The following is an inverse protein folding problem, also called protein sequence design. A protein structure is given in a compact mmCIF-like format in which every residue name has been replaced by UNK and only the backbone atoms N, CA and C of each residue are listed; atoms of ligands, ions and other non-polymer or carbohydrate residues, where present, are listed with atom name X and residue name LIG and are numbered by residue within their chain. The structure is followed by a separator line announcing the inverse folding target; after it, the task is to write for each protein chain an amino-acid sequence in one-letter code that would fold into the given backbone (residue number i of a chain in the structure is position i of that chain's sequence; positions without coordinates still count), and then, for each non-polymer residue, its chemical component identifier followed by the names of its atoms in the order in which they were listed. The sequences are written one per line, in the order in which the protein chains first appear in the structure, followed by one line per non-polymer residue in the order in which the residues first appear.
data_IF_182130976306
#
_entry.id   IF_182130976306
#
_cell.length_a   1.000
_cell.length_b   1.000
_cell.length_c   1.000
_cell.angle_alpha   90.00
_cell.angle_beta   90.00
_cell.angle_gamma   90.00
#
_symmetry.space_group_name_H-M   'P 1'
#
loop_
_entity.id
_entity.type
_entity.pdbx_description
1 polymer ?
#
# COMPACT_ATOMS: atom_id res chain seq x y z
N UNK A 1 -61.28 -2.37 52.38
CA UNK A 1 -60.08 -2.51 53.74
C UNK A 1 -59.12 -2.46 52.98
N UNK A 2 -58.15 -1.73 52.82
CA UNK A 2 -57.25 -1.42 51.81
C UNK A 2 -55.99 -0.72 53.57
N UNK A 3 -54.46 -2.03 53.42
CA UNK A 3 -53.85 -1.66 54.95
C UNK A 3 -53.29 -0.28 54.07
N UNK A 4 -52.88 0.27 54.50
CA UNK A 4 -52.15 1.68 54.58
C UNK A 4 -51.04 1.70 54.98
N UNK A 5 -50.20 1.83 54.51
CA UNK A 5 -48.65 0.79 54.57
C UNK A 5 -47.94 0.04 53.92
N UNK A 6 -48.23 -0.50 53.06
CA UNK A 6 -47.32 -1.48 51.81
C UNK A 6 -46.58 -0.48 50.94
N UNK A 7 -45.50 -0.51 51.33
CA UNK A 7 -44.45 0.68 50.16
C UNK A 7 -44.67 -0.76 48.51
N UNK A 8 -45.02 -0.34 47.76
CA UNK A 8 -45.17 -0.84 45.99
C UNK A 8 -43.91 -0.21 45.45
N UNK A 9 -43.72 -0.89 44.64
CA UNK A 9 -42.23 -0.21 43.17
C UNK A 9 -42.98 0.17 42.92
N UNK A 10 -44.12 1.46 42.80
CA UNK A 10 -44.23 2.74 42.47
C UNK A 10 -44.12 3.87 43.42
N UNK A 11 -43.78 3.75 44.39
CA UNK A 11 -43.69 4.82 45.36
C UNK A 11 -41.87 5.16 45.69
N UNK A 12 -40.85 4.71 44.57
CA UNK A 12 -39.54 4.74 44.97
C UNK A 12 -38.97 6.25 44.09
N UNK A 13 -39.86 6.97 43.95
CA UNK A 13 -39.29 8.37 42.97
C UNK A 13 -38.46 9.14 44.21
N UNK A 14 -37.75 9.27 44.26
CA UNK A 14 -36.90 10.78 44.25
C UNK A 14 -36.11 10.95 44.77
N UNK A 15 -35.16 9.57 45.87
CA UNK A 15 -34.12 9.41 46.39
C UNK A 15 -34.04 8.10 46.53
N UNK A 16 -32.44 7.70 45.68
CA UNK A 16 -32.14 6.50 45.52
C UNK A 16 -31.78 5.77 46.53
N UNK A 17 -32.80 5.55 47.21
CA UNK A 17 -32.61 4.24 48.40
C UNK A 17 -32.95 2.99 47.42
N UNK A 18 -33.48 2.69 46.72
CA UNK A 18 -32.85 0.86 45.98
C UNK A 18 -31.31 0.56 45.83
N UNK A 19 -31.14 -0.16 45.92
CA UNK A 19 -29.41 -0.69 45.71
C UNK A 19 -29.64 -1.38 44.61
N UNK A 20 -29.26 -0.25 43.36
CA UNK A 20 -28.83 -0.74 42.21
C UNK A 20 -27.77 -1.24 41.80
N UNK A 21 -27.89 -2.64 41.32
CA UNK A 21 -26.59 -3.38 41.18
C UNK A 21 -26.52 -2.87 39.56
N UNK A 22 -25.65 -2.26 39.50
CA UNK A 22 -25.11 -1.39 38.27
C UNK A 22 -23.42 -2.42 38.01
N UNK A 23 -23.41 -2.76 36.49
CA UNK A 23 -22.25 -3.37 36.10
C UNK A 23 -20.99 -2.40 36.48
N UNK A 24 -19.85 -3.21 37.22
CA UNK A 24 -18.90 -2.47 37.98
C UNK A 24 -17.66 -2.44 36.28
N UNK A 25 -17.89 -1.72 35.09
CA UNK A 25 -17.02 -1.27 34.17
C UNK A 25 -17.09 -0.53 33.40
N UNK A 26 -16.05 -0.12 33.19
CA UNK A 26 -16.31 0.25 31.86
C UNK A 26 -16.29 0.30 30.52
N UNK A 27 -17.44 -0.29 29.78
CA UNK A 27 -17.18 -0.60 28.30
C UNK A 27 -16.81 0.42 27.68
N UNK A 28 -16.12 -0.11 26.73
CA UNK A 28 -15.19 0.75 25.76
C UNK A 28 -15.52 0.93 24.45
N UNK A 29 -15.57 1.79 24.10
CA UNK A 29 -16.38 2.32 22.17
C UNK A 29 -15.55 2.97 21.98
N UNK A 30 -14.88 2.27 21.32
CA UNK A 30 -13.66 2.36 20.34
C UNK A 30 -13.98 3.19 18.99
N UNK A 31 -14.21 4.43 18.68
CA UNK A 31 -14.47 5.10 17.54
C UNK A 31 -13.89 4.14 16.48
N UNK A 32 -14.10 3.37 15.49
CA UNK A 32 -13.04 2.78 14.64
C UNK A 32 -11.33 2.64 15.17
N UNK A 33 -11.22 1.08 14.65
CA UNK A 33 -9.65 0.63 15.04
C UNK A 33 -8.95 0.20 16.05
N UNK A 34 -8.42 -0.70 16.13
CA UNK A 34 -7.39 -1.20 17.07
C UNK A 34 -6.19 -0.79 15.70
N UNK A 35 -4.92 -0.36 16.41
CA UNK A 35 -4.00 -0.18 15.51
C UNK A 35 -3.54 -1.28 14.74
N UNK A 36 -3.74 -1.35 13.66
CA UNK A 36 -3.30 -2.70 12.99
C UNK A 36 -2.29 -3.00 12.51
N UNK A 37 -1.63 -1.97 12.14
CA UNK A 37 -0.14 -2.53 11.50
C UNK A 37 0.79 -1.71 12.36
N UNK A 38 0.61 -1.76 13.60
CA UNK A 38 1.13 -1.40 15.02
C UNK A 38 1.41 -2.60 15.76
N UNK A 39 0.11 -3.71 15.94
CA UNK A 39 -0.34 -4.83 16.32
C UNK A 39 1.16 -5.97 15.10
N UNK A 40 0.58 -5.41 13.77
CA UNK A 40 1.49 -6.41 12.99
C UNK A 40 3.06 -6.35 13.56
N UNK A 41 3.61 -5.19 13.69
CA UNK A 41 4.63 -5.06 13.85
C UNK A 41 5.34 -5.36 14.91
N UNK A 42 4.58 -5.98 15.62
CA UNK A 42 4.59 -6.60 16.75
C UNK A 42 5.53 -7.98 16.59
N UNK A 43 4.90 -8.17 15.82
CA UNK A 43 5.18 -9.71 15.64
C UNK A 43 6.22 -10.02 14.44
N UNK A 44 6.34 -9.00 14.07
CA UNK A 44 7.83 -8.82 12.78
C UNK A 44 9.17 -9.19 13.30
N UNK A 45 10.34 -9.80 13.11
CA UNK A 45 11.61 -9.37 13.55
C UNK A 45 11.93 -8.29 13.44
N UNK A 46 12.66 -7.49 15.01
CA UNK A 46 13.31 -6.53 15.42
C UNK A 46 14.54 -6.15 15.21
N UNK A 47 15.41 -5.37 14.21
CA UNK A 47 16.44 -5.00 14.95
C UNK A 47 16.87 -3.67 15.47
N UNK A 48 17.94 -3.33 16.06
CA UNK A 48 18.18 -1.95 16.91
C UNK A 48 19.11 -1.35 16.03
N UNK A 49 18.64 0.06 16.04
CA UNK A 49 19.39 0.78 15.49
C UNK A 49 20.29 1.83 16.55
N UNK A 50 21.32 2.46 16.20
CA UNK A 50 22.43 2.69 17.16
C UNK A 50 22.10 4.37 16.64
N UNK A 51 22.11 4.57 15.53
CA UNK A 51 21.42 6.33 14.58
C UNK A 51 20.12 6.81 14.57
N UNK A 52 19.94 8.22 14.77
CA UNK A 52 19.08 8.37 14.47
C UNK A 52 18.33 8.40 12.90
N UNK A 53 18.93 8.36 11.78
CA UNK A 53 18.62 7.92 10.70
C UNK A 53 19.16 6.32 10.72
N UNK A 54 18.27 5.34 10.00
CA UNK A 54 18.32 4.24 9.59
C UNK A 54 17.90 4.01 8.01
N UNK A 55 19.33 3.14 7.18
CA UNK A 55 18.80 3.00 6.32
C UNK A 55 18.69 1.40 5.79
N UNK A 56 17.99 1.45 4.59
CA UNK A 56 17.60 -0.45 3.40
C UNK A 56 18.55 -0.18 2.32
N UNK A 57 18.66 -1.18 2.02
CA UNK A 57 18.58 -1.21 0.19
C UNK A 57 17.47 -2.09 -0.64
N UNK A 58 17.00 -1.41 -2.02
CA UNK A 58 16.15 -2.25 -2.38
C UNK A 58 16.88 -2.80 -3.50
N UNK A 59 16.73 -3.69 -4.02
CA UNK A 59 16.82 -4.44 -5.27
C UNK A 59 15.86 -4.87 -6.03
N UNK A 60 15.90 -3.98 -7.36
CA UNK A 60 14.54 -4.16 -8.05
C UNK A 60 15.40 -5.36 -9.50
N UNK A 61 14.87 -6.51 -9.62
CA UNK A 61 14.79 -7.42 -10.28
C UNK A 61 14.30 -7.09 -11.60
N UNK A 62 15.75 -6.72 -12.86
CA UNK A 62 15.17 -6.28 -14.07
C UNK A 62 14.00 -7.05 -14.90
N UNK A 63 13.16 -5.74 -15.23
CA UNK A 63 12.26 -6.15 -16.05
C UNK A 63 12.56 -6.72 -17.87
N UNK A 64 12.81 -7.94 -18.35
CA UNK A 64 12.43 -8.38 -19.55
C UNK A 64 12.28 -7.67 -20.96
N UNK A 65 10.49 -6.73 -20.25
CA UNK A 65 9.70 -6.03 -21.29
C UNK A 65 10.06 -4.68 -20.71
N UNK A 66 10.34 -4.09 -21.92
CA UNK A 66 10.64 -2.47 -21.93
C UNK A 66 10.06 -1.35 -22.92
N UNK A 67 9.38 -0.66 -22.13
CA UNK A 67 8.35 0.56 -23.14
C UNK A 67 8.97 1.22 -24.10
N UNK A 68 8.64 1.25 -25.03
CA UNK A 68 9.42 2.58 -26.24
C UNK A 68 9.11 3.70 -25.85
N UNK A 69 9.87 5.19 -25.67
CA UNK A 69 9.32 5.99 -25.63
C UNK A 69 9.43 7.20 -26.78
N UNK A 70 9.73 6.88 -27.96
CA UNK A 70 9.59 7.35 -29.22
C UNK A 70 9.20 6.83 -30.48
N UNK A 71 9.00 7.11 -31.35
CA UNK A 71 8.48 6.26 -32.61
C UNK A 71 9.57 5.90 -33.30
N UNK A 72 9.94 4.86 -33.57
CA UNK A 72 10.95 4.19 -34.57
C UNK A 72 10.65 4.53 -36.42
N UNK A 73 10.69 5.78 -36.38
CA UNK A 73 10.73 6.82 -37.69
C UNK A 73 10.70 6.21 -38.99
N UNK A 74 11.69 4.74 -39.05
CA UNK A 74 12.45 4.71 -40.46
C UNK A 74 12.58 2.95 -40.33
N UNK A 75 12.78 2.06 -40.80
CA UNK A 75 13.02 0.77 -41.31
C UNK A 75 14.56 1.05 -41.09
N UNK A 76 15.20 1.34 -41.20
CA UNK A 76 17.19 1.65 -41.02
C UNK A 76 17.40 2.33 -39.73
N UNK A 77 16.66 2.98 -38.97
CA UNK A 77 16.99 3.31 -37.88
C UNK A 77 17.23 2.18 -36.59
N UNK A 78 18.58 2.35 -36.36
CA UNK A 78 19.41 1.29 -35.58
C UNK A 78 19.51 2.02 -33.88
N UNK A 79 19.74 3.55 -33.80
CA UNK A 79 18.92 3.81 -32.11
C UNK A 79 17.43 4.14 -31.72
N UNK A 80 17.08 2.69 -31.21
CA UNK A 80 15.80 3.07 -30.37
C UNK A 80 15.57 3.64 -28.91
N UNK A 81 15.07 4.36 -28.77
CA UNK A 81 14.90 5.08 -27.63
C UNK A 81 13.70 4.87 -26.82
N UNK A 82 14.04 4.13 -25.55
CA UNK A 82 13.52 2.88 -24.47
C UNK A 82 12.96 4.33 -23.48
N UNK A 83 11.66 3.87 -22.90
CA UNK A 83 11.43 4.24 -21.35
C UNK A 83 12.50 4.74 -20.03
N UNK A 84 13.07 3.19 -19.78
CA UNK A 84 13.82 3.09 -18.94
C UNK A 84 14.18 1.34 -19.44
N UNK A 85 15.29 0.70 -18.88
CA UNK A 85 15.73 -0.27 -18.34
C UNK A 85 16.49 -1.17 -19.89
N UNK A 86 17.01 0.05 -20.43
CA UNK A 86 18.02 -0.39 -21.65
C UNK A 86 19.25 -1.09 -21.00
N UNK A 87 19.68 -0.51 -19.74
CA UNK A 87 20.73 -1.05 -19.47
C UNK A 87 21.26 -2.78 -18.65
N UNK A 88 19.47 -2.96 -18.88
CA UNK A 88 18.96 -4.79 -18.88
C UNK A 88 19.66 -5.57 -20.17
N UNK A 89 19.69 -5.22 -21.43
CA UNK A 89 20.34 -5.85 -22.07
C UNK A 89 21.61 -5.56 -23.21
N UNK A 90 22.30 -6.80 -22.66
CA UNK A 90 23.40 -7.41 -23.38
C UNK A 90 23.50 -7.38 -24.85
N UNK A 91 24.92 -7.00 -26.00
CA UNK A 91 24.78 -7.58 -27.21
C UNK A 91 24.86 -8.90 -27.47
N UNK A 92 24.24 -9.43 -28.48
CA UNK A 92 23.61 -10.59 -28.87
C UNK A 92 22.11 -10.82 -28.48
N UNK A 93 21.60 -10.11 -27.09
CA UNK A 93 20.09 -10.58 -27.14
C UNK A 93 19.33 -9.78 -28.41
N UNK A 94 18.48 -10.87 -28.74
CA UNK A 94 16.85 -10.72 -29.67
C UNK A 94 15.98 -10.38 -28.71
N UNK A 95 15.53 -9.14 -29.35
CA UNK A 95 13.84 -8.30 -28.79
C UNK A 95 13.46 -8.54 -29.85
N UNK A 96 12.33 -8.92 -29.09
CA UNK A 96 10.82 -8.95 -29.64
C UNK A 96 9.24 -7.58 -29.87
N UNK A 97 9.55 -7.21 -30.82
CA UNK A 97 8.73 -6.26 -30.93
C UNK A 97 7.18 -6.62 -30.99
N UNK A 98 6.53 -6.03 -29.58
CA UNK A 98 5.27 -6.61 -29.43
C UNK A 98 3.98 -6.42 -30.95
N UNK A 99 3.96 -5.08 -30.94
CA UNK A 99 3.34 -4.38 -32.57
C UNK A 99 3.62 -5.06 -33.93
N UNK A 100 4.97 -5.06 -34.09
CA UNK A 100 5.32 -5.21 -35.49
C UNK A 100 5.96 -6.97 -35.96
N UNK A 101 5.59 -7.62 -34.56
CA UNK A 101 6.33 -8.71 -35.04
C UNK A 101 7.89 -9.25 -35.36
N UNK A 102 8.60 -7.74 -35.24
CA UNK A 102 10.25 -7.87 -35.89
C UNK A 102 10.95 -8.08 -34.11
N UNK A 103 11.84 -8.78 -35.37
CA UNK A 103 13.37 -9.16 -34.11
C UNK A 103 14.19 -8.07 -34.25
N UNK A 104 14.62 -7.87 -33.52
CA UNK A 104 15.58 -6.83 -32.83
C UNK A 104 16.60 -7.28 -32.58
N UNK A 105 18.07 -7.35 -32.83
CA UNK A 105 19.59 -8.03 -32.08
C UNK A 105 20.14 -6.72 -31.71
N UNK A 106 20.36 -6.36 -30.18
CA UNK A 106 21.44 -5.75 -29.75
C UNK A 106 22.78 -5.76 -30.17
N UNK A 107 22.87 -5.00 -30.87
CA UNK A 107 25.03 -4.78 -31.17
C UNK A 107 25.89 -4.16 -30.13
N UNK A 108 25.80 -3.28 -29.70
CA UNK A 108 26.42 -2.78 -28.69
C UNK A 108 25.86 -2.24 -27.29
N UNK A 109 27.11 -3.05 -25.92
CA UNK A 109 26.30 -2.55 -25.05
C UNK A 109 26.04 -1.09 -24.69
N UNK A 110 24.50 -0.81 -24.41
CA UNK A 110 23.89 0.42 -24.08
C UNK A 110 24.53 1.21 -23.10
N UNK A 111 25.09 2.57 -22.86
CA UNK A 111 25.51 3.38 -22.46
C UNK A 111 24.91 4.22 -21.57
N UNK A 112 23.37 4.23 -21.77
CA UNK A 112 22.53 4.96 -21.09
C UNK A 112 21.07 4.00 -21.17
N UNK A 113 20.63 4.62 -20.20
CA UNK A 113 18.99 3.50 -19.85
C UNK A 113 17.62 3.77 -20.42
N UNK A 114 18.17 4.97 -21.21
CA UNK A 114 16.58 5.19 -22.04
C UNK A 114 17.40 5.13 -23.93
N UNK A 115 18.46 4.57 -24.30
CA UNK A 115 19.04 3.82 -25.72
C UNK A 115 19.16 2.60 -26.41
N UNK A 116 19.17 1.95 -26.96
CA UNK A 116 19.52 1.10 -27.34
C UNK A 116 20.34 0.88 -28.57
N UNK A 117 21.11 0.08 -28.87
CA UNK A 117 21.77 0.28 -30.12
C UNK A 117 21.76 -1.20 -30.58
N UNK A 118 20.88 -1.39 -32.07
CA UNK A 118 20.11 -2.61 -32.40
C UNK A 118 20.13 -2.98 -34.21
N UNK A 119 20.68 -4.12 -34.61
CA UNK A 119 20.31 -4.11 -35.98
C UNK A 119 18.76 -4.80 -35.92
N UNK A 120 17.70 -4.21 -37.37
CA UNK A 120 16.82 -4.59 -37.50
C UNK A 120 16.52 -5.88 -38.47
N UNK A 121 15.67 -6.39 -38.31
CA UNK A 121 15.04 -7.54 -39.45
C UNK A 121 15.81 -8.64 -39.26
N UNK A 122 16.34 -9.27 -37.88
CA UNK A 122 16.58 -10.13 -37.70
C UNK A 122 16.17 -11.62 -37.36
N UNK A 123 16.79 -12.91 -38.34
CA UNK A 123 15.98 -14.11 -38.25
C UNK A 123 14.83 -13.93 -39.43
N UNK A 124 15.35 -12.77 -40.51
CA UNK A 124 14.39 -12.79 -41.53
C UNK A 124 13.34 -11.87 -41.23
N UNK A 125 13.07 -11.01 -40.09
CA UNK A 125 11.94 -10.83 -40.22
C UNK A 125 12.00 -9.57 -41.15
N UNK A 126 10.81 -8.66 -41.00
CA UNK A 126 11.12 -7.36 -42.22
C UNK A 126 10.90 -6.42 -41.15
N UNK A 127 11.83 -5.41 -41.03
CA UNK A 127 11.92 -3.97 -40.33
C UNK A 127 10.28 -3.33 -40.63
N UNK A 128 10.06 -2.70 -39.67
CA UNK A 128 8.63 -1.83 -40.06
C UNK A 128 8.82 -0.54 -38.39
N UNK A 129 8.10 0.65 -39.42
CA UNK A 129 7.62 1.68 -38.37
C UNK A 129 7.00 1.43 -37.47
N UNK A 130 7.44 1.67 -36.35
CA UNK A 130 6.80 1.51 -35.18
C UNK A 130 6.27 2.75 -34.27
N UNK A 131 4.69 3.24 -34.36
CA UNK A 131 4.34 4.02 -33.43
C UNK A 131 4.57 4.48 -32.15
N UNK A 132 5.09 4.99 -31.35
CA UNK A 132 4.66 5.40 -29.80
C UNK A 132 3.35 5.48 -29.60
N UNK A 133 2.77 5.41 -28.94
CA UNK A 133 1.10 5.61 -28.89
C UNK A 133 0.92 6.19 -27.28
N UNK A 134 1.48 7.55 -27.28
CA UNK A 134 1.60 8.26 -25.75
C UNK A 134 -0.07 8.01 -24.97
N UNK A 135 -0.85 7.22 -25.86
CA UNK A 135 -2.72 7.32 -25.07
C UNK A 135 -2.88 5.88 -24.75
N UNK A 136 -2.19 5.23 -23.85
CA UNK A 136 -2.52 4.36 -23.21
C UNK A 136 -1.81 3.03 -23.31
N UNK A 137 -1.04 2.19 -24.36
CA UNK A 137 -0.40 1.16 -24.88
C UNK A 137 0.76 1.41 -25.34
N UNK A 138 1.62 1.66 -24.82
CA UNK A 138 2.92 1.51 -25.56
C UNK A 138 3.18 0.16 -26.00
N UNK A 139 4.22 0.01 -27.73
CA UNK A 139 4.89 -0.99 -28.13
C UNK A 139 5.63 -1.98 -27.19
N UNK A 140 5.63 -2.73 -26.62
CA UNK A 140 7.10 -3.16 -25.60
C UNK A 140 7.82 -3.97 -26.45
N UNK A 141 8.79 -4.05 -26.55
CA UNK A 141 10.03 -4.91 -26.60
C UNK A 141 10.32 -5.90 -25.42
N UNK A 142 10.20 -6.81 -26.01
CA UNK A 142 10.26 -7.98 -25.07
C UNK A 142 11.65 -9.02 -25.18
N UNK A 143 11.95 -9.13 -24.33
CA UNK A 143 13.52 -10.03 -24.28
C UNK A 143 13.58 -11.50 -24.44
N UNK A 144 13.79 -12.12 -25.72
CA UNK A 144 13.69 -13.41 -26.14
C UNK A 144 14.82 -14.46 -25.35
N UNK A 145 15.62 -13.81 -25.76
CA UNK A 145 17.28 -14.66 -25.31
C UNK A 145 18.41 -13.88 -25.76
N UNK A 146 19.38 -14.24 -25.82
CA UNK A 146 20.74 -14.14 -26.56
C UNK A 146 20.75 -15.05 -27.53
N UNK A 147 21.24 -14.67 -28.66
CA UNK A 147 22.13 -15.35 -29.66
C UNK A 147 23.38 -15.23 -30.11
N UNK A 148 24.31 -16.13 -29.54
CA UNK A 148 25.75 -15.84 -29.81
C UNK A 148 26.33 -16.64 -31.30
N UNK A 149 27.32 -16.27 -31.74
CA UNK A 149 27.95 -17.31 -32.85
C UNK A 149 29.05 -18.43 -32.11
N UNK A 150 29.01 -19.58 -32.66
CA UNK A 150 29.60 -20.53 -32.31
C UNK A 150 30.90 -19.96 -32.26
N UNK A 151 31.47 -20.93 -30.64
CA UNK A 151 32.89 -20.44 -30.63
C UNK A 151 33.00 -18.73 -30.08
N UNK A 152 31.92 -17.98 -29.80
CA UNK A 152 32.47 -17.03 -29.48
C UNK A 152 32.67 -16.61 -27.53
N UNK A 153 33.61 -15.27 -27.74
CA UNK A 153 33.61 -15.17 -26.10
C UNK A 153 32.50 -15.32 -25.44
N UNK A 154 32.94 -15.60 -23.86
CA UNK A 154 31.72 -15.43 -23.16
C UNK A 154 31.42 -14.09 -23.04
N UNK A 155 30.18 -14.01 -22.99
CA UNK A 155 29.65 -12.42 -22.60
C UNK A 155 30.03 -12.09 -21.05
N UNK A 156 30.04 -10.46 -21.46
CA UNK A 156 30.09 -9.23 -20.03
C UNK A 156 28.98 -10.17 -19.01
N UNK A 157 29.65 -10.10 -17.68
CA UNK A 157 28.82 -10.07 -16.61
C UNK A 157 27.92 -9.15 -16.27
N UNK A 158 26.61 -8.61 -15.49
CA UNK A 158 26.14 -7.97 -15.42
C UNK A 158 25.96 -7.88 -13.87
N UNK A 159 25.64 -6.87 -13.41
CA UNK A 159 25.66 -6.46 -11.43
C UNK A 159 24.54 -5.46 -12.23
N UNK A 160 23.07 -6.24 -10.78
CA UNK A 160 22.33 -4.37 -10.90
C UNK A 160 22.84 -4.15 -9.46
N UNK A 161 23.20 -2.71 -9.29
CA UNK A 161 23.26 -1.45 -8.37
C UNK A 161 21.74 -1.68 -7.49
N UNK A 162 21.89 -2.02 -5.89
CA UNK A 162 21.11 -1.58 -5.19
C UNK A 162 20.50 -0.13 -5.14
N UNK A 163 19.54 -0.06 -4.43
CA UNK A 163 18.84 1.60 -4.20
C UNK A 163 19.10 1.77 -2.56
N UNK A 164 19.88 2.70 -2.49
CA UNK A 164 19.42 3.24 -0.85
C UNK A 164 18.09 3.86 -0.45
N UNK A 165 17.83 3.31 0.50
CA UNK A 165 16.43 4.42 1.00
C UNK A 165 17.14 4.21 2.55
N UNK A 166 16.36 5.62 3.16
CA UNK A 166 15.87 6.13 4.58
C UNK A 166 15.10 6.50 4.96
N UNK A 167 15.24 6.71 6.47
CA UNK A 167 13.81 6.92 7.02
C UNK A 167 15.06 7.53 8.45
N UNK A 168 13.72 8.10 9.52
CA UNK A 168 14.38 9.07 10.97
C UNK A 168 13.31 7.99 11.89
N UNK A 169 14.48 7.98 12.94
CA UNK A 169 13.27 7.64 14.05
C UNK A 169 12.82 8.63 14.76
N UNK A 170 11.92 8.53 15.15
CA UNK A 170 10.55 9.91 15.44
C UNK A 170 10.56 9.27 17.09
N UNK A 171 10.43 10.37 17.91
CA UNK A 171 10.24 10.68 19.67
C UNK A 171 8.92 10.43 19.60
N UNK A 172 7.97 9.21 20.30
CA UNK A 172 6.90 9.43 20.76
C UNK A 172 6.20 9.89 22.32
N UNK A 173 5.77 10.91 23.26
CA UNK A 173 5.55 10.64 24.22
C UNK A 173 3.96 11.27 24.39
N UNK A 174 3.52 10.57 25.64
CA UNK A 174 2.30 10.55 25.97
C UNK A 174 2.38 10.33 27.59
N UNK A 175 1.74 11.37 28.10
CA UNK A 175 1.76 11.33 29.65
C UNK A 175 0.21 11.27 30.01
N UNK A 176 0.43 10.20 31.04
CA UNK A 176 -0.83 9.78 32.40
C UNK A 176 -0.70 10.06 33.38
N UNK A 177 -1.34 11.63 34.04
CA UNK A 177 -1.29 12.07 35.05
C UNK A 177 -2.38 11.58 36.53
N UNK A 178 -1.99 11.14 37.54
CA UNK A 178 -3.00 11.01 38.32
C UNK A 178 -2.40 11.49 39.80
N UNK A 179 -3.54 12.07 40.96
CA UNK A 179 -3.63 12.82 41.75
C UNK A 179 -3.45 11.95 42.98
N UNK A 180 -3.00 11.93 44.15
CA UNK A 180 -2.72 10.84 45.20
C UNK A 180 -4.28 10.65 45.49
N UNK A 181 -4.96 12.07 45.52
CA UNK A 181 -6.37 11.65 46.32
C UNK A 181 -7.05 11.38 45.18
N UNK A 182 -7.03 11.40 44.18
CA UNK A 182 -7.74 10.41 42.80
C UNK A 182 -7.49 9.30 43.17
N UNK A 183 -5.82 8.71 43.36
CA UNK A 183 -5.51 7.42 43.63
C UNK A 183 -6.19 6.53 45.01
N UNK A 184 -6.87 7.40 45.68
CA UNK A 184 -7.26 6.73 47.15
C UNK A 184 -8.84 6.89 46.66
N UNK A 185 -8.95 7.41 46.28
CA UNK A 185 -10.59 7.22 45.98
C UNK A 185 -11.19 5.84 44.75
N UNK A 186 -11.84 5.09 45.86
CA UNK A 186 -12.51 3.69 45.11
C UNK A 186 -13.67 4.36 44.34
N UNK A 187 -13.31 4.18 42.67
CA UNK A 187 -14.17 4.73 41.65
C UNK A 187 -15.09 3.68 41.39
N UNK A 188 -16.14 3.49 41.13
CA UNK A 188 -17.32 2.82 40.73
C UNK A 188 -16.97 1.96 39.16
N UNK A 189 -15.85 2.53 38.38
CA UNK A 189 -15.36 2.49 37.35
C UNK A 189 -13.64 1.61 37.36
N UNK A 190 -13.73 1.11 38.47
CA UNK A 190 -12.70 0.52 39.27
C UNK A 190 -11.66 1.54 39.14
N UNK A 191 -10.14 0.84 39.17
CA UNK A 191 -8.69 1.73 39.70
C UNK A 191 -8.82 2.34 38.69
N UNK A 192 -8.96 3.87 39.08
CA UNK A 192 -7.94 4.86 37.90
C UNK A 192 -7.06 5.08 37.40
N UNK A 193 -6.05 4.65 38.19
CA UNK A 193 -4.60 4.73 37.48
C UNK A 193 -4.35 3.73 36.46
N UNK A 194 -5.28 2.72 36.54
CA UNK A 194 -4.92 1.55 35.85
C UNK A 194 -5.64 1.85 34.54
N UNK A 195 -7.20 2.21 34.83
CA UNK A 195 -7.83 2.73 33.45
C UNK A 195 -7.23 4.16 32.34
N UNK A 196 -6.36 5.34 33.29
CA UNK A 196 -5.60 6.25 32.45
C UNK A 196 -4.41 5.67 32.29
N UNK A 197 -3.21 4.60 32.67
CA UNK A 197 -2.58 4.04 32.15
C UNK A 197 -2.86 3.36 30.66
N UNK A 198 -3.98 2.29 30.85
CA UNK A 198 -4.59 2.00 29.48
C UNK A 198 -5.22 2.82 28.36
N UNK A 199 -5.63 4.01 28.99
CA UNK A 199 -5.90 4.97 27.31
C UNK A 199 -4.68 5.77 27.08
N UNK A 200 -3.54 5.85 27.81
CA UNK A 200 -2.53 6.70 28.01
C UNK A 200 -1.73 5.94 27.04
N UNK A 201 -1.75 4.20 26.77
CA UNK A 201 -0.91 3.10 25.97
C UNK A 201 -1.75 3.39 24.49
N UNK A 202 -3.07 3.07 24.64
CA UNK A 202 -4.10 3.30 23.79
C UNK A 202 -3.54 4.52 22.83
N UNK A 203 -3.71 5.54 23.47
CA UNK A 203 -3.90 7.21 22.53
C UNK A 203 -2.02 6.77 21.71
N UNK A 204 -0.94 6.25 22.54
CA UNK A 204 0.07 5.91 22.43
C UNK A 204 0.62 4.78 20.79
N UNK A 205 -0.26 3.69 21.10
CA UNK A 205 -0.73 3.25 19.39
C UNK A 205 -0.92 3.30 18.47
N UNK A 206 -1.91 4.49 18.79
CA UNK A 206 -2.68 5.13 17.96
C UNK A 206 -1.55 5.96 16.86
N UNK A 207 -1.39 7.33 18.20
CA UNK A 207 -0.14 8.00 17.46
C UNK A 207 1.02 7.55 17.03
N UNK A 208 1.17 6.36 17.06
CA UNK A 208 2.57 5.09 16.54
C UNK A 208 2.10 4.82 15.02
N UNK A 209 0.85 4.56 15.07
CA UNK A 209 0.26 3.71 13.88
C UNK A 209 -0.08 5.61 12.98
N UNK A 210 -0.20 6.26 13.26
CA UNK A 210 -0.82 7.30 12.22
C UNK A 210 0.29 8.04 11.93
N UNK A 211 1.28 7.70 12.78
CA UNK A 211 2.75 8.64 11.84
C UNK A 211 3.29 7.22 10.97
N UNK A 212 3.07 6.53 11.15
CA UNK A 212 3.33 5.18 10.13
C UNK A 212 2.98 5.05 8.97
N UNK A 213 1.53 5.36 9.20
CA UNK A 213 0.49 6.21 7.68
C UNK A 213 0.32 6.96 6.99
N UNK A 214 1.01 7.71 7.80
CA UNK A 214 0.56 9.62 6.83
C UNK A 214 1.72 10.67 7.77
N UNK A 215 2.71 10.49 8.09
CA UNK A 215 3.67 10.83 8.47
C UNK A 215 4.61 11.40 7.44
N UNK A 216 5.27 12.35 7.35
CA UNK A 216 6.33 13.07 6.42
C UNK A 216 7.28 13.15 7.10
N UNK A 217 8.61 12.48 5.85
CA UNK A 217 10.09 13.14 6.61
C UNK A 217 10.32 14.15 6.92
N UNK A 218 10.65 14.81 8.27
CA UNK A 218 11.26 16.04 8.53
C UNK A 218 12.29 16.08 9.41
N UNK A 219 13.68 17.29 9.50
CA UNK A 219 14.20 17.39 10.50
C UNK A 219 14.14 19.03 10.21
N UNK A 220 13.53 18.95 11.81
CA UNK A 220 13.72 20.54 12.09
C UNK A 220 14.65 20.96 13.34
N UNK A 221 15.03 22.20 13.93
CA UNK A 221 15.26 22.87 15.07
C UNK A 221 13.99 22.96 15.75
N UNK A 222 13.63 22.52 17.15
CA UNK A 222 12.77 22.84 18.24
C UNK A 222 13.40 23.11 19.33
N UNK A 223 12.91 24.91 19.70
CA UNK A 223 13.80 24.88 20.87
C UNK A 223 15.31 24.54 20.91
N UNK A 224 15.96 24.70 19.96
CA UNK A 224 17.78 24.30 20.26
C UNK A 224 17.52 22.79 20.22
N UNK A 225 16.59 22.42 20.13
CA UNK A 225 16.79 20.64 20.20
C UNK A 225 16.15 19.95 18.79
N UNK A 226 16.97 19.18 17.99
CA UNK A 226 16.57 18.33 16.89
C UNK A 226 15.18 17.84 17.42
N UNK A 227 14.24 17.77 16.33
CA UNK A 227 12.98 16.98 16.14
C UNK A 227 12.96 16.47 14.39
N UNK A 228 12.71 15.46 14.68
CA UNK A 228 12.64 14.52 13.62
C UNK A 228 11.16 13.90 13.48
N UNK A 229 10.76 13.89 12.41
CA UNK A 229 9.30 12.66 12.07
C UNK A 229 10.20 11.63 11.06
N UNK A 230 8.74 10.79 11.52
CA UNK A 230 9.55 9.36 10.34
C UNK A 230 8.50 10.08 9.38
N UNK A 231 9.23 9.63 7.86
CA UNK A 231 8.46 8.91 6.90
C UNK A 231 7.21 8.14 7.18
N UNK A 232 6.33 8.49 6.63
CA UNK A 232 4.71 7.19 6.63
C UNK A 232 4.58 6.43 5.52
N UNK A 233 3.93 5.30 4.97
CA UNK A 233 4.12 4.90 3.51
C UNK A 233 3.37 5.60 2.70
N UNK A 234 2.11 6.24 2.71
CA UNK A 234 1.36 6.89 2.02
C UNK A 234 2.76 7.73 1.14
N UNK A 235 3.96 8.49 1.99
CA UNK A 235 4.37 9.75 1.55
C UNK A 235 5.49 9.25 0.86
N UNK A 236 6.12 7.70 0.87
CA UNK A 236 6.83 6.93 0.21
C UNK A 236 5.85 6.11 -1.13
N UNK A 237 5.41 6.66 -1.33
CA UNK A 237 4.41 5.89 -2.29
C UNK A 237 4.61 6.78 -3.86
N UNK A 238 5.60 6.85 -4.73
CA UNK A 238 5.08 7.56 -6.02
C UNK A 238 4.47 7.81 -6.54
N UNK A 239 4.34 8.64 -7.45
CA UNK A 239 3.42 9.44 -7.55
C UNK A 239 2.58 8.52 -8.65
N UNK A 240 3.12 8.03 -9.43
CA UNK A 240 2.94 6.79 -10.50
C UNK A 240 1.97 5.73 -9.92
N UNK A 241 2.13 5.62 -9.25
CA UNK A 241 1.45 4.07 -8.39
C UNK A 241 0.52 4.96 -7.23
N UNK A 242 -0.35 6.25 -7.47
CA UNK A 242 -1.21 6.73 -7.09
C UNK A 242 -2.53 7.14 -8.12
N UNK A 243 -3.32 6.17 -8.22
CA UNK A 243 -4.73 6.03 -8.77
C UNK A 243 -5.98 6.75 -8.25
N UNK A 244 -6.30 8.07 -9.06
CA UNK A 244 -7.18 8.88 -8.98
C UNK A 244 -8.24 8.06 -9.80
N UNK A 245 -9.41 7.83 -9.82
CA UNK A 245 -10.63 7.76 -10.28
C UNK A 245 -11.01 8.85 -10.67
N UNK A 246 -11.08 9.26 -12.22
CA UNK A 246 -11.77 10.63 -13.20
C UNK A 246 -12.99 10.92 -12.24
N UNK A 247 -13.83 10.40 -11.80
CA UNK A 247 -15.75 10.73 -11.75
C UNK A 247 -16.35 10.62 -10.51
N UNK A 248 -15.23 9.84 -9.30
CA UNK A 248 -16.03 9.89 -8.02
C UNK A 248 -16.71 8.11 -8.05
N UNK A 249 -16.85 7.75 -9.19
CA UNK A 249 -17.84 6.70 -9.11
C UNK A 249 -16.23 5.28 -9.58
N UNK A 250 -16.09 4.54 -8.56
CA UNK A 250 -14.77 3.47 -9.04
C UNK A 250 -15.62 1.96 -9.50
N UNK A 251 -15.51 2.55 -11.03
CA UNK A 251 -16.05 1.23 -12.46
C UNK A 251 -15.56 -0.07 -11.88
N UNK A 252 -15.75 -1.37 -12.35
CA UNK A 252 -15.17 -2.77 -11.88
C UNK A 252 -14.05 -3.15 -12.73
N UNK A 253 -14.40 -2.31 -14.19
CA UNK A 253 -13.16 -2.25 -15.12
C UNK A 253 -11.79 -1.63 -14.86
N UNK A 254 -11.82 -0.60 -14.28
CA UNK A 254 -10.82 0.27 -13.85
C UNK A 254 -10.04 -0.37 -13.11
N UNK A 255 -11.42 -0.71 -11.47
CA UNK A 255 -10.40 -1.51 -10.92
C UNK A 255 -9.66 -2.56 -10.73
N UNK A 256 -10.25 -3.33 -11.77
CA UNK A 256 -9.44 -4.50 -12.28
C UNK A 256 -8.26 -4.04 -13.12
N UNK A 257 -8.22 -3.12 -13.53
CA UNK A 257 -6.90 -2.45 -14.26
C UNK A 257 -5.89 -1.93 -12.76
N UNK A 258 -6.03 -1.49 -11.86
CA UNK A 258 -5.59 -0.86 -10.71
C UNK A 258 -4.90 -2.21 -10.41
N UNK A 259 -5.77 -3.00 -9.67
CA UNK A 259 -5.46 -4.44 -9.52
C UNK A 259 -4.20 -5.56 -10.19
N UNK A 260 -4.49 -5.17 -11.70
CA UNK A 260 -3.51 -5.90 -12.75
C UNK A 260 -1.45 -4.95 -12.07
N UNK A 261 -1.78 -3.40 -11.53
CA UNK A 261 -0.53 -2.97 -11.68
C UNK A 261 -0.50 -3.16 -10.21
N UNK A 262 -1.14 -3.11 -9.46
CA UNK A 262 -0.85 -3.47 -7.94
C UNK A 262 0.19 -4.65 -7.72
N UNK A 263 -0.62 -5.36 -8.27
CA UNK A 263 -0.42 -7.17 -7.60
C UNK A 263 1.13 -7.27 -9.13
N UNK A 264 1.63 -6.48 -9.89
CA UNK A 264 2.91 -6.78 -10.57
C UNK A 264 3.85 -6.87 -10.26
N UNK A 265 4.09 -6.85 -8.31
CA UNK A 265 5.26 -7.07 -7.50
C UNK A 265 4.42 -7.94 -6.00
N UNK A 266 5.14 -8.91 -6.01
CA UNK A 266 5.34 -9.16 -4.52
C UNK A 266 4.03 -10.21 -4.63
N UNK A 267 3.51 -10.62 -3.15
CA UNK A 267 2.56 -11.92 -3.45
C UNK A 267 1.09 -11.70 -3.69
N UNK A 268 0.98 -12.82 -4.10
CA UNK A 268 -1.19 -12.65 -4.32
C UNK A 268 -1.79 -12.48 -3.44
N UNK A 269 -1.55 -12.69 -2.58
CA UNK A 269 -2.54 -11.94 -1.43
C UNK A 269 -1.86 -10.75 -1.07
N UNK A 270 -2.71 -9.58 -0.59
CA UNK A 270 -2.51 -8.14 -0.21
C UNK A 270 -3.43 -7.98 0.85
N UNK A 271 -2.79 -7.33 1.76
CA UNK A 271 -3.82 -6.45 2.98
C UNK A 271 -4.21 -5.23 2.52
N UNK A 272 -5.33 -4.83 2.13
CA UNK A 272 -5.53 -3.08 2.44
C UNK A 272 -5.92 -2.75 3.42
N UNK A 273 -5.54 -1.42 3.72
CA UNK A 273 -5.84 -0.87 4.45
C UNK A 273 -7.21 0.46 4.08
N UNK A 274 -8.13 0.83 4.33
CA UNK A 274 -9.15 1.66 3.62
C UNK A 274 -9.83 2.21 4.63
N UNK A 275 -10.18 3.39 4.53
CA UNK A 275 -10.69 4.25 5.20
C UNK A 275 -12.66 4.01 4.60
N UNK A 276 -13.72 4.15 5.77
CA UNK A 276 -14.39 4.11 6.04
C UNK A 276 -15.20 4.19 4.27
N UNK A 277 -15.17 5.30 3.40
CA UNK A 277 -15.73 5.77 2.61
C UNK A 277 -15.19 4.87 1.59
N UNK A 278 -13.91 4.49 1.38
CA UNK A 278 -13.31 3.31 0.22
C UNK A 278 -14.29 2.27 0.56
N UNK A 279 -14.07 1.66 1.84
CA UNK A 279 -14.56 0.50 1.67
C UNK A 279 -16.36 0.50 0.92
N UNK A 280 -17.03 2.02 1.78
CA UNK A 280 -18.21 1.43 1.08
C UNK A 280 -18.52 1.93 -0.33
N UNK A 281 -17.54 2.78 -0.80
CA UNK A 281 -17.86 2.50 -2.73
C UNK A 281 -17.05 1.39 -2.99
N UNK A 282 -16.67 0.28 -2.61
CA UNK A 282 -16.04 -1.18 -3.38
C UNK A 282 -17.31 -2.05 -2.92
N UNK A 283 -18.04 -1.66 -2.01
CA UNK A 283 -19.35 -2.79 -1.79
C UNK A 283 -20.63 -1.64 -2.62
N UNK A 284 -20.17 -0.82 -2.67
CA UNK A 284 -21.07 -0.08 -3.66
C UNK A 284 -21.15 -0.56 -5.21
N UNK A 285 -19.77 -0.76 -5.39
CA UNK A 285 -19.41 -1.36 -7.10
C UNK A 285 -19.69 -2.49 -7.31
N UNK A 286 -19.06 -3.28 -5.85
CA UNK A 286 -19.75 -5.16 -6.15
C UNK A 286 -21.08 -5.14 -6.12
N UNK A 287 -22.26 -3.92 -5.62
CA UNK A 287 -23.90 -4.10 -5.75
C UNK A 287 -24.17 -3.72 -7.44
N UNK A 288 -23.42 -2.87 -7.63
CA UNK A 288 -23.50 -2.24 -9.06
C UNK A 288 -23.75 -3.49 -9.65
N UNK A 289 -22.54 -4.75 -10.12
CA UNK A 289 -22.26 -5.97 -10.42
C UNK A 289 -22.69 -6.64 -10.65
N UNK A 290 -23.40 -7.10 -8.66
CA UNK A 290 -23.77 -8.08 -8.22
C UNK A 290 -25.62 -8.35 -9.02
N UNK A 291 -26.18 -9.55 -8.94
CA UNK A 291 -27.50 -9.44 -9.37
C UNK A 291 -28.15 -10.43 -7.92
N UNK A 292 -28.50 -9.31 -6.92
CA UNK A 292 -29.47 -9.66 -5.93
C UNK A 292 -31.03 -10.28 -5.73
N UNK A 293 -31.17 -11.85 -5.87
CA UNK A 293 -32.82 -11.59 -5.62
C UNK A 293 -33.53 -11.78 -4.46
N UNK A 294 -34.56 -11.19 -4.01
CA UNK A 294 -35.22 -11.10 -3.47
C UNK A 294 -36.80 -11.52 -2.90
N UNK A 295 -36.47 -12.55 -2.54
CA UNK A 295 -37.56 -13.44 -2.26
C UNK A 295 -38.87 -12.70 -0.95
N UNK A 296 -40.21 -13.16 -1.70
CA UNK A 296 -41.30 -12.55 -0.89
C UNK A 296 -41.49 -13.35 0.61
N UNK A 297 -41.15 -12.43 1.51
CA UNK A 297 -41.30 -12.51 3.38
C UNK A 297 -39.77 -12.81 4.02
N UNK A 298 -38.47 -12.26 3.33
CA UNK A 298 -37.16 -11.58 3.92
C UNK A 298 -37.28 -10.54 4.36
N UNK A 299 -36.90 -10.68 5.55
CA UNK A 299 -36.96 -9.00 6.28
C UNK A 299 -34.91 -8.57 6.52
N UNK A 300 -34.25 -9.36 5.79
CA UNK A 300 -32.75 -9.13 5.83
C UNK A 300 -32.41 -8.68 4.01
N UNK A 301 -31.77 -6.98 4.44
CA UNK A 301 -31.10 -7.03 3.22
C UNK A 301 -29.81 -6.40 3.39
N UNK A 302 -28.80 -6.95 2.92
CA UNK A 302 -27.27 -6.37 2.43
C UNK A 302 -26.52 -7.54 1.91
N UNK A 303 -24.91 -6.80 1.62
CA UNK A 303 -24.20 -7.54 1.06
C UNK A 303 -22.98 -7.09 1.71
N UNK A 304 -21.57 -8.20 2.22
CA UNK A 304 -20.72 -7.51 3.10
C UNK A 304 -19.47 -8.65 2.46
N UNK A 305 -18.76 -7.27 1.85
CA UNK A 305 -17.65 -7.98 0.56
C UNK A 305 -16.40 -7.12 1.38
N UNK A 306 -15.68 -7.93 1.92
CA UNK A 306 -14.16 -7.36 2.72
C UNK A 306 -13.03 -8.32 1.83
N UNK A 307 -13.26 -9.49 0.86
CA UNK A 307 -12.46 -9.82 0.37
C UNK A 307 -12.90 -10.02 -1.01
N UNK A 308 -11.93 -9.82 -2.43
CA UNK A 308 -12.11 -9.14 -3.59
C UNK A 308 -11.00 -10.39 -3.81
N UNK A 309 -11.06 -11.38 -4.77
CA UNK A 309 -10.17 -12.46 -5.75
C UNK A 309 -10.64 -11.73 -6.87
N UNK A 310 -8.96 -11.78 -7.62
CA UNK A 310 -9.07 -11.56 -9.14
C UNK A 310 -8.36 -12.52 -9.41
N UNK A 311 -8.24 -13.07 -11.02
CA UNK A 311 -7.21 -13.70 -11.83
C UNK A 311 -5.55 -13.33 -11.45
N UNK A 312 -5.04 -12.17 -10.71
CA UNK A 312 -3.65 -12.01 -10.11
C UNK A 312 -3.55 -12.08 -8.89
N UNK A 313 -4.74 -12.37 -8.43
CA UNK A 313 -4.78 -12.52 -6.71
C UNK A 313 -6.10 -11.94 -5.91
#
# INVERSE_FOLDING_TARGET
MTIQGLRTTADFNSYRERPENWRMGILWLEPNGDAPLYALSSLMTSEKTDDPVFHWFDEEVAHYRVALDANISTTGQTAITVASGALHFKPGDVIYVEESAEHLMVTTDPTSDTALTVSRGFAGTTAATVTYASAGVNPNLLLMGSAYEEGSDAPEGRSVDATERDNYCQIFRNTFEITNTARATTYRTGDAAKNDRKRCLHRHSVNIEMAFLLSEKSSALFNGKPRRTTDGIVTQIPADNVFTPASGNLKMSVWEGYLMEIFRYGSNEKFVLAGNQAVLGLQQMARLNAAYQLEQGQSEYGMKILNFTSPFG
#
